data_IF_698135308126
#
_entry.id   IF_698135308126
#
_cell.length_a   1.000
_cell.length_b   1.000
_cell.length_c   1.000
_cell.angle_alpha   90.00
_cell.angle_beta   90.00
_cell.angle_gamma   90.00
#
_symmetry.space_group_name_H-M   'P 1'
#
loop_
_entity.id
_entity.type
_entity.pdbx_description
1 polymer ?
#
# COMPACT_ATOMS: atom_id res chain seq x y z
N UNK A 1 5.09 20.85 -15.27
CA UNK A 1 5.59 20.20 -14.44
C UNK A 1 4.77 18.94 -14.65
N UNK A 2 4.54 17.79 -14.95
CA UNK A 2 3.65 16.82 -15.18
C UNK A 2 3.32 15.70 -13.48
N UNK A 3 2.45 16.48 -13.14
CA UNK A 3 2.31 15.30 -11.51
C UNK A 3 1.64 14.03 -12.32
N UNK A 4 1.85 13.21 -12.64
CA UNK A 4 1.81 11.93 -12.36
C UNK A 4 0.93 11.46 -11.08
N UNK A 5 -0.06 11.13 -11.54
CA UNK A 5 -1.00 11.07 -10.23
C UNK A 5 -0.92 9.32 -9.73
N UNK A 6 0.69 8.91 -10.08
CA UNK A 6 0.31 7.66 -9.81
C UNK A 6 0.53 7.26 -8.20
N UNK A 7 0.29 6.21 -7.82
CA UNK A 7 0.29 5.27 -6.46
C UNK A 7 1.93 4.98 -6.73
N UNK A 8 1.79 4.56 -5.88
CA UNK A 8 3.36 4.05 -5.28
C UNK A 8 3.12 2.87 -3.91
N UNK A 9 4.45 1.44 -4.28
CA UNK A 9 3.92 0.94 -3.00
C UNK A 9 4.65 0.91 -2.02
N UNK A 10 4.31 0.97 -0.82
CA UNK A 10 4.93 0.77 0.52
C UNK A 10 5.20 -0.76 0.84
N UNK A 11 6.31 -0.89 1.60
CA UNK A 11 6.95 -2.16 1.64
C UNK A 11 7.99 -2.48 3.00
N UNK A 12 8.16 -3.01 3.81
CA UNK A 12 8.62 -3.33 4.86
C UNK A 12 9.91 -3.70 4.67
N UNK A 13 11.35 -3.03 4.83
CA UNK A 13 12.49 -2.97 4.70
C UNK A 13 12.47 -4.62 5.71
N UNK A 14 13.83 -5.21 6.09
CA UNK A 14 14.19 -6.17 6.68
C UNK A 14 15.76 -5.93 7.04
N UNK A 15 16.44 -5.92 8.58
CA UNK A 15 17.42 -5.60 8.20
C UNK A 15 18.49 -5.84 7.50
N UNK A 16 19.56 -5.36 7.26
CA UNK A 16 20.72 -6.10 6.75
C UNK A 16 21.28 -7.06 6.92
N UNK A 17 21.46 -7.83 5.68
CA UNK A 17 21.79 -9.18 5.61
C UNK A 17 20.41 -10.78 5.61
N UNK A 18 19.44 -9.42 6.04
CA UNK A 18 18.08 -10.55 6.40
C UNK A 18 17.57 -10.26 5.16
N UNK A 19 16.80 -11.46 4.77
CA UNK A 19 15.73 -11.52 3.67
C UNK A 19 14.02 -11.98 3.80
N UNK A 20 12.92 -11.79 3.53
CA UNK A 20 12.17 -12.28 3.48
C UNK A 20 12.09 -14.21 3.15
N UNK A 21 11.56 -14.62 3.96
CA UNK A 21 11.81 -16.65 3.88
C UNK A 21 10.95 -16.94 2.56
N UNK A 22 10.29 -16.70 2.02
CA UNK A 22 9.44 -16.81 1.00
C UNK A 22 10.11 -16.54 -0.32
N UNK A 23 10.35 -14.90 -0.17
CA UNK A 23 10.77 -14.39 -1.53
C UNK A 23 12.37 -14.41 -1.59
N UNK A 24 13.18 -14.10 -0.94
CA UNK A 24 14.62 -13.99 -0.23
C UNK A 24 14.72 -12.51 -1.10
N UNK A 25 13.78 -11.27 -0.43
CA UNK A 25 14.04 -9.77 -1.15
C UNK A 25 14.31 -9.55 0.41
N UNK A 26 14.72 -8.03 -0.09
CA UNK A 26 15.41 -7.38 1.04
C UNK A 26 14.49 -6.55 2.25
N UNK A 27 13.34 -7.04 1.43
CA UNK A 27 11.77 -6.65 1.86
C UNK A 27 11.22 -7.93 1.92
N UNK A 28 9.92 -7.45 2.70
CA UNK A 28 8.28 -8.03 2.76
C UNK A 28 7.94 -8.52 0.99
N UNK A 29 7.38 -9.58 0.99
CA UNK A 29 7.18 -9.81 0.05
C UNK A 29 5.22 -10.08 -0.43
N UNK A 30 4.73 -8.91 0.64
CA UNK A 30 3.26 -8.14 0.06
C UNK A 30 3.58 -6.65 0.95
N UNK A 31 3.42 -5.74 -0.33
CA UNK A 31 2.95 -4.35 -0.39
C UNK A 31 1.79 -4.05 -0.12
N UNK A 32 1.64 -2.50 0.12
CA UNK A 32 0.92 -2.23 -0.05
C UNK A 32 0.52 -0.48 -0.79
N UNK A 33 -0.57 -0.83 -1.99
CA UNK A 33 -0.88 0.45 -2.62
C UNK A 33 -1.29 1.74 -2.17
N UNK A 34 -0.36 2.55 -2.00
CA UNK A 34 -1.39 4.20 -1.17
C UNK A 34 -0.98 4.91 -2.78
N UNK A 35 -2.08 6.23 -2.05
CA UNK A 35 -2.02 7.00 -2.83
C UNK A 35 -1.78 8.39 -1.80
N UNK A 36 -0.83 9.60 -2.69
CA UNK A 36 -0.94 10.70 -1.67
C UNK A 36 -2.11 11.61 -1.81
N UNK A 37 -2.74 11.93 -0.81
CA UNK A 37 -3.73 12.53 -0.39
C UNK A 37 -3.77 13.69 -0.40
N UNK A 38 -2.32 14.32 0.35
CA UNK A 38 -1.96 15.42 1.04
C UNK A 38 -0.55 15.71 0.65
N UNK A 39 0.37 17.29 0.56
CA UNK A 39 1.62 16.83 0.19
C UNK A 39 1.74 18.28 0.54
N UNK A 40 2.80 18.88 1.53
CA UNK A 40 3.12 19.70 2.13
C UNK A 40 4.65 20.33 2.02
N UNK A 41 4.93 21.26 1.55
CA UNK A 41 6.52 21.70 1.60
C UNK A 41 6.46 22.89 2.93
N UNK A 42 7.33 22.79 4.14
CA UNK A 42 7.33 23.33 5.18
C UNK A 42 8.66 23.57 5.34
N UNK A 43 9.52 23.55 4.73
CA UNK A 43 11.02 23.57 4.41
C UNK A 43 11.64 23.17 3.47
N UNK A 44 12.46 23.85 2.63
CA UNK A 44 12.90 23.74 1.75
C UNK A 44 14.12 22.11 1.31
N UNK A 45 13.79 21.48 0.78
CA UNK A 45 14.39 20.18 0.40
C UNK A 45 13.62 18.58 1.25
N UNK A 46 12.83 19.34 1.99
CA UNK A 46 11.77 18.70 2.61
C UNK A 46 10.17 18.89 2.26
N UNK A 47 9.43 17.54 2.21
CA UNK A 47 8.44 17.28 1.83
C UNK A 47 7.59 16.23 3.01
N UNK A 48 6.58 16.74 3.39
CA UNK A 48 5.53 15.73 3.74
C UNK A 48 4.54 15.16 3.10
N UNK A 49 4.14 13.96 3.15
CA UNK A 49 2.90 13.60 2.40
C UNK A 49 2.09 12.82 3.08
N UNK A 50 1.05 12.90 3.19
CA UNK A 50 0.02 12.22 3.41
C UNK A 50 -0.58 11.25 2.77
N UNK A 51 -0.73 9.74 3.18
CA UNK A 51 -0.79 9.10 2.12
C UNK A 51 -2.43 8.05 2.48
N UNK A 52 -2.92 7.55 2.19
CA UNK A 52 -4.03 6.82 1.64
C UNK A 52 -3.76 5.63 1.20
N UNK A 53 -3.91 4.01 1.93
CA UNK A 53 -4.17 3.02 1.53
C UNK A 53 -5.19 2.69 0.88
N UNK A 54 -5.15 1.24 -0.24
CA UNK A 54 -5.61 1.26 -1.28
C UNK A 54 -6.31 -0.08 -1.20
N UNK A 55 -5.07 -1.25 -1.29
CA UNK A 55 -5.21 -2.49 -1.20
C UNK A 55 -3.44 -3.14 -1.14
N UNK A 56 -3.47 -4.53 -1.03
CA UNK A 56 -2.10 -5.46 -0.92
C UNK A 56 -2.06 -6.00 -2.65
N UNK A 57 -0.32 -5.78 -2.56
CA UNK A 57 0.25 -6.13 -4.05
C UNK A 57 1.21 -7.28 -3.57
N UNK A 58 1.56 -8.51 -4.19
CA UNK A 58 2.33 -9.51 -4.37
C UNK A 58 3.48 -8.58 -4.93
N UNK A 59 4.42 -8.87 -4.40
CA UNK A 59 5.63 -8.83 -5.20
C UNK A 59 6.74 -10.39 -6.16
N UNK A 60 6.31 -9.85 -7.43
CA UNK A 60 6.70 -11.03 -7.90
C UNK A 60 8.67 -10.71 -8.62
N UNK A 61 8.88 -9.48 -8.67
CA UNK A 61 10.33 -9.53 -9.06
C UNK A 61 10.99 -7.77 -8.64
N UNK A 62 12.11 -7.45 -8.28
CA UNK A 62 12.20 -6.07 -8.25
C UNK A 62 14.09 -5.75 -9.22
N UNK A 63 13.82 -4.61 -9.45
CA UNK A 63 15.18 -4.05 -9.90
C UNK A 63 15.44 -2.62 -9.29
N UNK A 64 16.79 -2.53 -8.85
CA UNK A 64 17.30 -1.37 -8.14
C UNK A 64 17.70 -0.20 -9.10
N UNK A 65 17.51 0.58 -9.32
CA UNK A 65 17.97 1.95 -10.04
C UNK A 65 19.15 2.40 -9.49
N UNK A 66 19.98 2.74 -10.40
CA UNK A 66 21.21 3.96 -10.12
C UNK A 66 21.26 4.59 -9.27
N UNK A 67 19.98 5.58 -9.01
CA UNK A 67 19.76 6.56 -7.88
C UNK A 67 18.56 6.08 -6.44
N UNK A 68 19.11 3.77 -6.45
CA UNK A 68 18.51 3.77 -5.39
C UNK A 68 17.15 3.49 -4.81
N UNK A 69 15.92 4.03 -6.25
CA UNK A 69 14.87 3.57 -6.45
C UNK A 69 14.49 2.27 -6.59
N UNK A 70 13.26 1.44 -5.96
CA UNK A 70 13.17 0.13 -6.16
C UNK A 70 11.69 0.28 -6.96
N UNK A 71 12.36 -0.29 -8.28
CA UNK A 71 10.66 -0.57 -8.95
C UNK A 71 10.49 -2.33 -8.96
N UNK A 72 8.84 -2.14 -8.47
CA UNK A 72 8.65 -3.92 -8.45
C UNK A 72 7.59 -4.16 -9.44
N UNK A 73 7.68 -5.56 -9.39
CA UNK A 73 6.55 -6.37 -11.14
C UNK A 73 5.89 -6.86 -9.36
N UNK A 74 4.52 -6.43 -9.20
CA UNK A 74 3.56 -6.58 -8.76
C UNK A 74 2.13 -7.15 -9.10
N UNK A 75 1.77 -8.09 -8.53
CA UNK A 75 0.10 -8.65 -8.31
C UNK A 75 -0.53 -8.02 -7.85
N UNK A 76 -2.14 -7.79 -7.89
CA UNK A 76 -2.94 -7.05 -7.04
C UNK A 76 -3.42 -8.23 -6.26
N UNK A 77 -3.57 -8.40 -4.79
CA UNK A 77 -3.99 -8.62 -3.84
C UNK A 77 -5.43 -8.55 -3.76
N UNK A 78 -6.53 -8.79 -4.18
CA UNK A 78 -7.97 -8.72 -3.97
C UNK A 78 -8.44 -8.34 -2.33
N UNK A 79 -8.99 -7.63 -2.07
CA UNK A 79 -9.07 -7.64 -0.75
C UNK A 79 -10.80 -8.08 -0.28
N UNK A 80 -10.28 -9.67 -0.12
CA UNK A 80 -11.80 -10.10 -0.01
C UNK A 80 -12.67 -10.25 1.88
N UNK A 81 -13.19 -9.16 1.28
CA UNK A 81 -14.03 -8.77 2.08
C UNK A 81 -15.21 -9.53 1.62
N UNK A 82 -15.18 -10.44 1.23
CA UNK A 82 -16.59 -11.88 1.22
C UNK A 82 -17.27 -12.11 2.66
N UNK A 83 -17.33 -11.87 3.69
CA UNK A 83 -18.45 -12.35 4.51
C UNK A 83 -19.99 -11.55 3.95
N UNK A 84 -20.67 -12.43 3.72
CA UNK A 84 -22.00 -12.25 3.13
C UNK A 84 -22.57 -11.65 5.26
N UNK A 85 -23.04 -10.17 4.66
CA UNK A 85 -23.69 -9.99 6.18
C UNK A 85 -24.51 -11.31 6.40
N UNK A 86 -24.59 -11.42 7.74
CA UNK A 86 -25.46 -12.51 8.11
C UNK A 86 -26.99 -11.94 8.19
N UNK A 87 -27.91 -12.71 7.56
CA UNK A 87 -29.43 -12.39 7.14
C UNK A 87 -30.14 -11.43 8.57
N UNK A 88 -29.39 -12.08 10.22
CA UNK A 88 -29.66 -11.25 11.12
C UNK A 88 -29.47 -9.76 11.47
N UNK A 89 -28.21 -9.98 10.59
CA UNK A 89 -27.12 -8.70 10.95
C UNK A 89 -28.16 -7.36 10.07
N UNK A 90 -29.09 -7.57 9.08
CA UNK A 90 -29.87 -6.41 8.10
C UNK A 90 -30.87 -5.41 9.21
N UNK A 91 -31.45 -6.34 10.61
CA UNK A 91 -31.99 -5.54 11.10
C UNK A 91 -31.51 -4.47 11.64
N UNK A 92 -30.39 -4.38 12.26
CA UNK A 92 -29.74 -3.66 13.12
C UNK A 92 -28.85 -2.37 12.05
N UNK A 93 -28.85 -2.63 10.51
CA UNK A 93 -28.13 -1.66 9.88
C UNK A 93 -29.13 -0.62 9.34
N UNK A 94 -30.41 -1.15 9.62
CA UNK A 94 -31.51 0.26 9.91
C UNK A 94 -31.39 0.92 10.49
N UNK A 95 -31.13 0.60 11.58
CA UNK A 95 -31.16 1.50 13.13
C UNK A 95 -30.04 2.56 12.94
N UNK A 96 -28.51 2.32 12.41
CA UNK A 96 -27.88 3.19 12.31
C UNK A 96 -27.96 4.36 11.06
N UNK A 97 -28.39 4.21 10.18
CA UNK A 97 -28.90 5.10 9.27
C UNK A 97 -29.61 6.47 9.45
N UNK A 98 -30.15 6.45 10.75
CA UNK A 98 -31.23 7.69 11.55
C UNK A 98 -30.60 8.26 12.48
N UNK A 99 -29.23 8.41 12.38
CA UNK A 99 -28.46 9.43 13.63
C UNK A 99 -27.14 10.39 12.52
#
# INVERSE_FOLDING_TARGET
MFKNKSSFAVVTIFPEGETDPESNFPFANISTLVNIVDADVTTVGLMTISCMDHHRLKIDSFTLQPDGLVIDEVMDIPNVLSMPIPEDLNLSSRVLKQF
#
